data_IF_845493272092
#
_entry.id   IF_845493272092
#
_cell.length_a   1.000
_cell.length_b   1.000
_cell.length_c   1.000
_cell.angle_alpha   90.00
_cell.angle_beta   90.00
_cell.angle_gamma   90.00
#
_symmetry.space_group_name_H-M   'P 1'
#
loop_
_entity.id
_entity.type
_entity.pdbx_description
1 polymer ?
#
# COMPACT_ATOMS: atom_id res chain seq x y z
N UNK A 1 46.14 -10.44 -32.93
CA UNK A 1 45.46 -10.85 -32.13
C UNK A 1 43.84 -10.72 -31.97
N UNK A 2 42.64 -10.94 -32.93
CA UNK A 2 41.88 -10.28 -32.74
C UNK A 2 40.28 -11.13 -32.24
N UNK A 3 40.04 -10.72 -31.07
CA UNK A 3 39.05 -11.39 -30.44
C UNK A 3 37.66 -10.08 -30.33
N UNK A 4 37.15 -10.15 -31.18
CA UNK A 4 35.65 -9.84 -31.15
C UNK A 4 34.71 -10.93 -31.27
N UNK A 5 34.04 -11.16 -29.76
CA UNK A 5 32.88 -12.31 -29.85
C UNK A 5 31.44 -11.56 -29.27
N UNK A 6 30.84 -12.06 -29.34
CA UNK A 6 29.40 -11.18 -29.88
C UNK A 6 28.22 -11.19 -28.86
N UNK A 7 27.33 -10.29 -29.39
CA UNK A 7 26.18 -9.98 -29.19
C UNK A 7 25.48 -10.53 -27.62
N UNK A 8 25.29 -9.40 -26.84
CA UNK A 8 23.85 -9.81 -25.76
C UNK A 8 23.00 -10.19 -26.64
N UNK A 9 22.23 -10.91 -25.83
CA UNK A 9 20.92 -11.72 -25.98
C UNK A 9 19.71 -11.16 -25.18
N UNK A 10 18.84 -10.30 -26.14
CA UNK A 10 17.83 -9.84 -24.96
C UNK A 10 16.84 -10.85 -24.11
N UNK A 11 17.00 -11.22 -22.90
CA UNK A 11 16.62 -12.02 -22.33
C UNK A 11 14.67 -11.85 -22.26
N UNK A 12 13.85 -12.01 -22.65
CA UNK A 12 12.68 -11.69 -22.40
C UNK A 12 11.95 -12.50 -20.65
N UNK A 13 11.38 -11.39 -19.92
CA UNK A 13 10.99 -11.99 -18.85
C UNK A 13 11.06 -11.51 -17.64
N UNK A 14 11.22 -10.33 -17.58
CA UNK A 14 11.17 -9.19 -16.37
C UNK A 14 9.99 -8.80 -15.81
N UNK A 15 9.74 -9.98 -15.27
CA UNK A 15 8.08 -9.46 -14.51
C UNK A 15 8.32 -8.29 -13.94
N UNK A 16 7.27 -7.25 -14.27
CA UNK A 16 7.50 -6.13 -14.04
C UNK A 16 7.76 -5.96 -11.86
N UNK A 17 9.07 -5.18 -11.85
CA UNK A 17 9.50 -5.66 -10.80
C UNK A 17 8.09 -4.46 -10.10
N UNK A 18 7.86 -5.13 -9.01
CA UNK A 18 6.50 -4.14 -8.20
C UNK A 18 7.23 -3.08 -8.03
N UNK A 19 6.51 -2.16 -8.15
CA UNK A 19 6.88 -0.77 -8.04
C UNK A 19 7.35 -0.23 -6.35
N UNK A 20 8.34 0.44 -5.87
CA UNK A 20 8.34 0.78 -5.05
C UNK A 20 7.09 1.66 -4.14
N UNK A 21 7.14 1.80 -2.70
CA UNK A 21 5.91 2.14 -2.01
C UNK A 21 6.31 3.34 -1.68
N UNK A 22 5.77 4.54 -1.96
CA UNK A 22 6.49 6.04 -1.50
C UNK A 22 5.57 6.01 -0.07
N UNK A 23 6.63 7.47 0.42
CA UNK A 23 5.25 7.20 1.92
C UNK A 23 4.41 8.13 1.07
N UNK A 24 4.07 8.92 1.05
CA UNK A 24 2.78 9.58 0.09
C UNK A 24 1.66 8.41 -0.23
N UNK A 25 2.04 7.60 -1.24
CA UNK A 25 1.37 6.21 -1.57
C UNK A 25 0.91 5.79 -0.54
N UNK A 26 1.54 5.27 0.49
CA UNK A 26 1.18 4.68 2.01
C UNK A 26 0.08 5.14 2.40
N UNK A 27 0.64 6.37 2.87
CA UNK A 27 -0.51 7.47 4.01
C UNK A 27 -1.80 6.93 2.90
N UNK A 28 -1.86 7.68 1.53
CA UNK A 28 -3.14 7.56 1.03
C UNK A 28 -4.02 6.27 0.64
N UNK A 29 -3.24 4.85 0.65
CA UNK A 29 -3.55 3.76 1.02
C UNK A 29 -3.92 3.54 2.69
N UNK A 30 -3.56 4.04 3.68
CA UNK A 30 -4.47 3.41 5.23
C UNK A 30 -5.51 4.84 4.95
N UNK A 31 -5.54 5.88 4.47
CA UNK A 31 -6.66 6.28 4.07
C UNK A 31 -7.89 5.95 3.81
N UNK A 32 -7.57 5.91 2.39
CA UNK A 32 -8.50 4.76 1.30
C UNK A 32 -8.87 3.33 1.77
N UNK A 33 -8.29 2.57 2.71
CA UNK A 33 -8.56 1.86 3.13
C UNK A 33 -9.53 2.19 4.61
N UNK A 34 -9.13 2.87 5.12
CA UNK A 34 -10.05 3.62 6.29
C UNK A 34 -11.59 3.81 5.98
N UNK A 35 -11.32 4.48 5.43
CA UNK A 35 -12.79 4.99 4.63
C UNK A 35 -13.84 3.88 4.61
N UNK A 36 -13.28 3.02 3.48
CA UNK A 36 -14.17 1.99 2.80
C UNK A 36 -14.40 0.71 4.20
N UNK A 37 -13.22 0.40 4.79
CA UNK A 37 -13.36 -0.67 6.14
C UNK A 37 -14.28 0.41 6.79
N UNK A 38 -14.67 1.12 7.34
CA UNK A 38 -16.06 1.81 8.36
C UNK A 38 -16.89 1.84 7.33
N UNK A 39 -16.99 2.18 6.37
CA UNK A 39 -18.13 1.72 5.55
C UNK A 39 -19.01 0.74 5.18
N UNK A 40 -17.82 -0.26 5.52
CA UNK A 40 -18.48 -1.60 5.58
C UNK A 40 -18.69 -2.05 6.90
N UNK A 41 -18.74 -1.44 8.00
CA UNK A 41 -18.95 -1.77 9.93
C UNK A 41 -17.67 -2.56 10.20
N UNK A 42 -16.90 -2.13 9.37
CA UNK A 42 -15.40 -2.94 9.51
C UNK A 42 -15.15 -4.13 9.19
N UNK A 43 -16.06 -4.38 8.50
CA UNK A 43 -15.83 -5.91 7.69
C UNK A 43 -14.36 -6.13 6.62
N UNK A 44 -14.07 -7.14 6.39
CA UNK A 44 -13.04 -7.33 4.96
C UNK A 44 -13.57 -6.92 3.77
N UNK A 45 -12.59 -6.71 3.38
CA UNK A 45 -13.17 -6.30 1.98
C UNK A 45 -12.98 -7.38 0.67
N UNK A 46 -14.07 -7.32 0.12
CA UNK A 46 -14.32 -8.02 -1.67
C UNK A 46 -13.31 -7.69 -2.71
N UNK A 47 -13.09 -8.39 -3.67
CA UNK A 47 -12.47 -7.82 -4.51
C UNK A 47 -12.41 -6.91 -4.79
N UNK A 48 -13.81 -6.63 -5.49
CA UNK A 48 -14.14 -5.32 -6.05
C UNK A 48 -14.40 -3.72 -5.08
N UNK A 49 -14.29 -4.09 -3.86
CA UNK A 49 -13.78 -3.42 -2.58
C UNK A 49 -12.38 -2.81 -2.75
N UNK A 50 -11.49 -3.93 -3.20
CA UNK A 50 -10.05 -3.67 -3.44
C UNK A 50 -9.68 -3.00 -4.81
N UNK A 51 -10.43 -2.98 -5.53
CA UNK A 51 -10.18 -2.16 -6.65
C UNK A 51 -10.60 -0.89 -6.64
N UNK A 52 -11.92 -0.72 -5.60
CA UNK A 52 -12.23 0.69 -5.51
C UNK A 52 -11.45 1.67 -4.35
N UNK A 53 -10.90 1.10 -3.83
CA UNK A 53 -9.66 1.49 -2.77
C UNK A 53 -7.99 1.44 -4.15
N UNK A 54 -7.50 0.39 -4.76
CA UNK A 54 -6.57 1.02 -5.62
C UNK A 54 -6.87 2.22 -6.59
N UNK A 55 -8.29 2.55 -7.03
CA UNK A 55 -8.66 3.20 -7.97
C UNK A 55 -7.94 4.78 -7.30
N UNK A 56 -8.84 4.83 -5.67
CA UNK A 56 -9.21 6.09 -4.93
C UNK A 56 -7.31 6.45 -4.93
N UNK A 57 -6.71 5.40 -4.37
CA UNK A 57 -5.09 6.10 -3.97
C UNK A 57 -4.22 6.21 -5.39
N UNK A 58 -4.93 5.72 -6.83
CA UNK A 58 -4.21 6.13 -7.89
C UNK A 58 -4.63 7.67 -7.97
N UNK A 59 -5.92 8.22 -8.06
CA UNK A 59 -6.39 9.72 -7.96
C UNK A 59 -5.92 10.69 -6.93
N UNK A 60 -5.86 9.60 -5.63
CA UNK A 60 -4.70 10.79 -4.50
C UNK A 60 -3.40 10.95 -4.91
N UNK A 61 -2.79 10.21 -6.13
CA UNK A 61 -1.41 10.49 -6.35
C UNK A 61 -1.32 10.51 -7.25
N UNK A 62 -2.32 11.67 -8.05
CA UNK A 62 -2.17 11.90 -9.70
C UNK A 62 -1.84 10.91 -10.86
N UNK A 63 -1.78 9.78 -10.59
CA UNK A 63 -1.41 8.13 -11.01
C UNK A 63 -2.87 7.78 -12.43
N UNK A 64 -3.43 9.32 -12.93
CA UNK A 64 -4.67 8.69 -14.01
C UNK A 64 -4.35 8.62 -14.95
N UNK A 65 -3.12 9.31 -15.42
CA UNK A 65 -2.99 9.18 -17.27
C UNK A 65 -1.59 8.75 -17.74
N UNK A 66 -0.74 8.69 -16.89
CA UNK A 66 0.62 8.10 -17.14
C UNK A 66 1.68 7.04 -16.07
N UNK A 67 0.94 7.10 -15.26
CA UNK A 67 2.10 6.71 -13.93
C UNK A 67 1.31 5.23 -13.76
N UNK A 68 2.03 4.28 -13.81
CA UNK A 68 2.09 2.70 -13.34
C UNK A 68 1.08 2.75 -11.56
N UNK A 69 -0.38 2.76 -11.48
CA UNK A 69 -0.65 2.52 -10.27
C UNK A 69 -0.63 1.22 -9.98
N UNK A 70 -1.01 1.21 -8.46
CA UNK A 70 -0.63 0.27 -7.61
C UNK A 70 -2.31 -0.67 -7.98
N UNK A 71 -2.05 -2.12 -8.66
CA UNK A 71 -3.36 -2.98 -8.57
C UNK A 71 -4.00 -2.99 -7.20
N UNK A 72 -5.05 -3.45 -6.83
CA UNK A 72 -5.86 -3.88 -5.86
C UNK A 72 -5.38 -4.63 -5.15
N UNK A 73 -4.43 -5.97 -5.84
CA UNK A 73 -4.16 -6.82 -4.82
C UNK A 73 -2.28 -6.26 -3.97
N UNK A 74 -2.00 -5.13 -5.16
CA UNK A 74 -0.49 -4.68 -4.41
C UNK A 74 -1.08 -4.09 -2.79
N UNK A 75 -2.32 -2.98 -3.62
CA UNK A 75 -2.74 -2.37 -1.91
C UNK A 75 -3.48 -3.33 -1.09
N UNK A 76 -3.83 -4.20 -1.54
CA UNK A 76 -4.42 -5.43 -0.41
C UNK A 76 -2.90 -6.15 0.37
N UNK A 77 -1.67 -6.53 0.14
CA UNK A 77 -0.67 -6.95 0.63
C UNK A 77 0.36 -6.27 1.67
N UNK A 78 0.09 -4.83 0.37
CA UNK A 78 0.37 -3.76 1.49
C UNK A 78 -0.28 -3.34 2.98
N UNK A 79 -1.56 -3.44 2.78
CA UNK A 79 -2.24 -3.56 4.15
C UNK A 79 -2.09 -4.00 4.95
N UNK A 80 -2.03 -5.53 4.57
CA UNK A 80 -1.67 -7.24 5.29
C UNK A 80 -0.50 -6.61 6.46
N UNK A 81 0.36 -6.31 5.36
CA UNK A 81 1.96 -6.10 5.78
C UNK A 81 2.11 -4.72 6.78
N UNK A 82 1.36 -3.84 6.94
CA UNK A 82 1.49 -2.47 7.69
C UNK A 82 0.43 -3.01 9.10
N UNK A 83 -0.84 -3.34 9.20
CA UNK A 83 -1.49 -4.04 10.31
C UNK A 83 -0.44 -5.33 10.62
N UNK A 84 0.15 -6.03 10.04
CA UNK A 84 1.02 -6.89 11.01
C UNK A 84 2.00 -6.27 11.81
N UNK A 85 2.84 -5.34 10.86
CA UNK A 85 3.81 -4.54 11.63
C UNK A 85 3.27 -4.06 12.55
N UNK A 86 1.97 -3.24 12.38
CA UNK A 86 1.56 -2.52 13.73
C UNK A 86 1.16 -3.08 14.96
N UNK A 87 0.18 -4.45 14.96
CA UNK A 87 0.33 -5.38 15.58
C UNK A 87 1.36 -5.81 16.49
N UNK A 88 2.66 -6.01 16.08
CA UNK A 88 3.99 -6.40 16.11
C UNK A 88 4.60 -5.30 17.05
N UNK A 89 4.22 -4.03 16.81
CA UNK A 89 5.04 -2.54 17.72
C UNK A 89 4.10 -2.16 18.87
N UNK A 90 2.99 -2.90 18.75
CA UNK A 90 1.59 -2.55 19.96
C UNK A 90 1.87 -3.93 21.13
N UNK A 91 2.61 -4.72 20.48
CA UNK A 91 2.81 -5.73 21.62
C UNK A 91 4.37 -5.38 22.29
N UNK A 92 4.75 -4.69 21.18
CA UNK A 92 6.40 -4.29 22.22
C UNK A 92 7.36 -4.93 21.10
N UNK A 93 7.14 -5.99 20.61
CA UNK A 93 8.06 -6.61 20.25
C UNK A 93 8.82 -6.32 19.11
N UNK A 94 9.11 -5.05 18.55
CA UNK A 94 9.07 -4.25 17.29
C UNK A 94 10.19 -3.13 18.29
N UNK A 95 11.47 -3.41 18.19
CA UNK A 95 12.40 -2.60 18.86
C UNK A 95 13.07 -1.81 17.49
N UNK A 96 13.26 -0.65 17.48
CA UNK A 96 14.09 0.36 16.48
C UNK A 96 13.33 1.38 16.42
N UNK A 97 13.66 2.40 16.01
CA UNK A 97 13.16 4.03 15.32
C UNK A 97 11.29 4.36 15.41
N UNK A 98 10.93 4.47 15.99
CA UNK A 98 9.57 5.30 15.68
C UNK A 98 9.04 5.24 14.25
N UNK A 99 7.80 4.20 13.82
CA UNK A 99 7.72 3.94 12.84
C UNK A 99 6.21 5.13 11.71
N UNK A 100 6.69 5.83 10.95
CA UNK A 100 5.80 6.86 10.42
C UNK A 100 4.74 6.49 10.12
N UNK A 101 3.67 5.46 10.35
CA UNK A 101 3.16 5.22 9.67
C UNK A 101 2.13 4.84 11.09
N UNK A 102 3.05 4.53 11.91
CA UNK A 102 2.28 4.09 13.72
C UNK A 102 1.03 4.45 14.04
N UNK A 103 1.25 6.01 13.86
CA UNK A 103 0.44 6.97 14.24
C UNK A 103 -0.81 7.05 13.32
N UNK A 104 -0.38 6.85 12.26
CA UNK A 104 -1.83 6.33 10.90
C UNK A 104 -2.50 5.53 10.71
N UNK A 105 -2.01 4.29 11.37
CA UNK A 105 -2.47 2.67 11.71
C UNK A 105 -2.93 2.53 13.19
N UNK A 106 -3.08 3.63 13.75
CA UNK A 106 -3.53 3.69 15.20
C UNK A 106 -5.27 4.42 15.31
N UNK A 107 -5.05 5.76 14.57
CA UNK A 107 -5.60 6.08 14.04
C UNK A 107 -7.03 5.36 13.52
N UNK A 108 -6.50 4.80 12.07
CA UNK A 108 -7.29 3.44 11.75
C UNK A 108 -8.20 2.30 12.58
N UNK A 109 -7.63 2.01 13.81
CA UNK A 109 -8.11 1.11 15.15
C UNK A 109 -8.63 1.89 16.20
N UNK A 110 -8.15 3.12 16.58
CA UNK A 110 -9.13 3.57 17.41
C UNK A 110 -9.89 4.73 16.45
N UNK A 111 -11.29 4.70 16.64
CA UNK A 111 -12.22 6.05 15.84
C UNK A 111 -11.72 6.67 16.18
N UNK A 112 -12.35 8.12 14.71
CA UNK A 112 -12.37 9.34 15.39
C UNK A 112 -13.05 9.61 16.13
N UNK A 113 -13.32 10.11 17.35
CA UNK A 113 -14.33 10.44 18.25
C UNK A 113 -15.24 10.88 17.32
N UNK A 114 -16.63 10.68 16.88
CA UNK A 114 -17.18 11.84 16.39
C UNK A 114 -17.71 12.70 17.58
N UNK A 115 -17.14 13.84 17.47
CA UNK A 115 -17.63 14.82 18.34
C UNK A 115 -18.85 15.26 17.26
N UNK A 116 -19.70 14.91 17.88
CA UNK A 116 -20.99 15.38 17.62
C UNK A 116 -21.32 16.65 18.23
N UNK A 117 -21.22 18.06 17.12
CA UNK A 117 -21.63 18.94 17.21
C UNK A 117 -23.23 19.00 16.61
#
# INVERSE_FOLDING_TARGET
MSNISPAADPTPGKKPQPLPWTHQETLNLIQAYQEKWYSLQRSKLKAWQWQEVAVTVAVRCGHLDDSPAKTALQCRHKMEKLRRRYRSERQGLASGAHWPYYDAMEALEHEPLTISA
#
